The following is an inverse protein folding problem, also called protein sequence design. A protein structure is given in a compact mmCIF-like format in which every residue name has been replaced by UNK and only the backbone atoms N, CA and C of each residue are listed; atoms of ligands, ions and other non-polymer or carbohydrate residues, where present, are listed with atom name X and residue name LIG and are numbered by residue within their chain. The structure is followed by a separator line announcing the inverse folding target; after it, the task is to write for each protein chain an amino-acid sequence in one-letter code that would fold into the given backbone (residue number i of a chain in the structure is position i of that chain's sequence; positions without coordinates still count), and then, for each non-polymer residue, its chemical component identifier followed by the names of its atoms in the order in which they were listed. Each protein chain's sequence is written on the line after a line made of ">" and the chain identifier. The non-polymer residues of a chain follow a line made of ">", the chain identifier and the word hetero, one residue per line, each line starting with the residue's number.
data_IF_711073452467
#
_entry.id   IF_711073452467
#
_cell.length_a   1.000
_cell.length_b   1.000
_cell.length_c   1.000
_cell.angle_alpha   90.00
_cell.angle_beta   90.00
_cell.angle_gamma   90.00
#
_symmetry.space_group_name_H-M   'P 1'
#
loop_
_entity.id
_entity.type
_entity.pdbx_description
1 polymer ?
#
# COMPACT_ATOMS: atom_id res chain seq x y z
N UNK A 1 -17.00 8.90 3.01
CA UNK A 1 -17.27 7.55 3.29
C UNK A 1 -17.28 7.06 1.79
N UNK A 2 -17.59 7.97 0.21
CA UNK A 2 -17.67 7.19 -0.81
C UNK A 2 -16.05 7.18 -1.69
N UNK A 3 -15.65 7.78 -0.89
CA UNK A 3 -14.46 7.61 -1.73
C UNK A 3 -12.99 6.53 -0.65
N UNK A 4 -13.25 6.22 0.42
CA UNK A 4 -12.67 5.24 1.04
C UNK A 4 -12.80 3.89 0.74
N UNK A 5 -14.40 4.01 0.39
CA UNK A 5 -14.62 2.33 -0.08
C UNK A 5 -13.99 2.27 -2.13
N UNK A 6 -13.79 3.09 -2.48
CA UNK A 6 -13.22 2.99 -3.73
C UNK A 6 -11.59 2.80 -3.57
N UNK A 7 -11.20 2.99 -1.85
CA UNK A 7 -9.34 2.02 -1.66
C UNK A 7 -9.40 0.76 -1.33
N UNK A 8 -10.50 0.35 -1.30
CA UNK A 8 -11.03 -0.95 -0.62
C UNK A 8 -10.07 -1.99 -1.81
N UNK A 9 -8.84 -2.64 -1.07
CA UNK A 9 -7.96 -3.19 -1.86
C UNK A 9 -8.59 -5.06 -1.32
N UNK A 10 -8.23 -5.28 -0.54
CA UNK A 10 -8.88 -6.76 0.19
C UNK A 10 -8.81 -6.74 2.09
N UNK A 11 -9.47 -8.34 2.50
CA UNK A 11 -9.94 -8.16 3.53
C UNK A 11 -8.65 -9.88 3.59
N UNK A 12 -7.50 -9.68 4.39
CA UNK A 12 -6.81 -10.77 5.15
C UNK A 12 -6.52 -10.89 6.36
N UNK A 13 -7.26 -12.01 6.96
CA UNK A 13 -7.15 -12.74 8.34
C UNK A 13 -8.13 -11.67 9.16
N UNK A 14 -8.91 -11.12 8.79
CA UNK A 14 -10.08 -10.17 9.37
C UNK A 14 -9.65 -8.82 9.49
N UNK A 15 -8.23 -8.51 8.62
CA UNK A 15 -7.83 -7.17 8.78
C UNK A 15 -8.37 -6.49 6.95
N UNK A 16 -8.43 -5.16 6.81
CA UNK A 16 -9.38 -4.28 5.74
C UNK A 16 -8.20 -3.50 5.47
N UNK A 17 -7.62 -3.80 4.01
CA UNK A 17 -6.28 -2.89 3.37
C UNK A 17 -6.92 -2.07 2.77
N UNK A 18 -6.72 -0.55 3.09
CA UNK A 18 -7.21 0.31 1.78
C UNK A 18 -6.42 0.70 1.46
N UNK A 19 -5.77 1.06 0.23
CA UNK A 19 -4.86 1.51 -0.58
C UNK A 19 -4.94 2.33 -1.83
N UNK A 20 -3.63 3.17 -2.38
CA UNK A 20 -3.68 3.87 -3.96
C UNK A 20 -2.31 3.84 -3.96
N UNK A 21 -2.16 2.57 -5.63
CA UNK A 21 -1.03 3.08 -5.87
C UNK A 21 -0.55 4.16 -6.65
N UNK A 22 0.70 4.34 -6.75
CA UNK A 22 1.01 6.19 -7.65
C UNK A 22 2.39 5.49 -8.51
N UNK A 23 2.68 5.98 -9.58
CA UNK A 23 3.97 5.76 -10.11
C UNK A 23 4.50 7.21 -10.96
N UNK A 24 4.82 7.82 -10.73
CA UNK A 24 5.62 8.98 -11.44
C UNK A 24 6.19 8.65 -13.07
N UNK A 25 5.77 8.82 -13.93
CA UNK A 25 6.54 8.00 -15.10
C UNK A 25 7.27 9.60 -15.68
N UNK A 26 6.40 10.69 -15.27
CA UNK A 26 7.19 11.85 -16.35
C UNK A 26 8.07 12.35 -15.46
N UNK A 27 9.08 11.70 -14.71
CA UNK A 27 10.39 12.41 -13.67
C UNK A 27 11.34 11.43 -13.68
N UNK A 28 12.78 12.40 -12.94
CA UNK A 28 13.81 11.59 -12.93
C UNK A 28 14.19 11.83 -11.64
N UNK A 29 14.88 10.93 -10.28
CA UNK A 29 14.19 9.44 -10.67
C UNK A 29 12.88 9.46 -10.57
N UNK A 30 12.47 8.27 -11.37
CA UNK A 30 10.60 7.98 -11.29
C UNK A 30 10.34 7.25 -9.62
N UNK A 31 9.35 7.61 -9.45
CA UNK A 31 9.00 7.49 -7.91
C UNK A 31 7.38 6.74 -7.87
N UNK A 32 7.49 5.55 -7.07
CA UNK A 32 6.48 4.39 -6.72
C UNK A 32 5.96 4.54 -5.33
N UNK A 33 4.70 4.97 -5.61
CA UNK A 33 3.69 4.97 -4.24
C UNK A 33 3.05 3.87 -4.37
N UNK A 34 3.03 3.15 -3.03
CA UNK A 34 1.46 2.69 -1.93
C UNK A 34 1.05 3.44 -0.73
N UNK A 35 0.07 3.99 -0.96
CA UNK A 35 -0.19 4.92 0.30
C UNK A 35 -1.55 4.29 1.04
N UNK A 36 -2.18 4.34 1.86
CA UNK A 36 -2.82 3.49 2.80
C UNK A 36 -3.00 3.38 3.79
N UNK A 37 -4.27 2.38 4.55
CA UNK A 37 -4.17 2.11 6.07
C UNK A 37 -4.77 0.76 5.91
N UNK A 38 -4.59 -0.07 7.13
CA UNK A 38 -5.20 -1.07 7.43
C UNK A 38 -5.77 -1.25 8.48
N UNK A 39 -7.40 -1.40 8.37
CA UNK A 39 -8.38 -1.39 9.51
C UNK A 39 -7.74 -3.02 10.64
N UNK A 40 -7.49 -2.71 11.46
CA UNK A 40 -7.45 -4.03 12.65
C UNK A 40 -8.86 -4.45 12.94
N UNK A 41 -8.93 -6.12 12.99
CA UNK A 41 -10.54 -7.04 13.91
C UNK A 41 -10.82 -5.99 14.88
N UNK A 42 -10.14 -5.05 15.74
CA UNK A 42 -10.55 -4.21 16.78
C UNK A 42 -10.75 -2.94 16.49
N UNK A 43 -11.38 -2.20 15.48
CA UNK A 43 -10.98 -0.96 14.58
C UNK A 43 -9.87 -0.34 14.50
N UNK A 44 -8.76 -0.58 14.93
CA UNK A 44 -7.47 -0.06 15.39
C UNK A 44 -7.14 0.45 13.97
N UNK A 45 -6.96 1.66 13.43
CA UNK A 45 -6.57 2.11 11.77
C UNK A 45 -4.99 2.61 12.27
N UNK A 46 -4.11 1.59 10.89
CA UNK A 46 -2.85 1.87 11.19
C UNK A 46 -2.77 2.37 9.50
N UNK A 47 -1.90 3.71 9.13
CA UNK A 47 -1.92 4.17 8.39
C UNK A 47 -0.39 4.02 7.89
N UNK A 48 -0.53 3.69 6.50
CA UNK A 48 1.04 3.26 5.57
C UNK A 48 1.06 4.50 4.42
N UNK A 49 3.02 4.73 4.19
CA UNK A 49 2.87 5.18 2.95
C UNK A 49 4.32 4.51 2.66
N UNK A 50 4.69 3.54 1.34
CA UNK A 50 5.71 3.51 0.88
C UNK A 50 5.98 3.91 -0.10
N UNK A 51 7.25 4.49 -0.36
CA UNK A 51 7.49 5.57 -1.14
C UNK A 51 9.11 4.87 -1.74
N UNK A 52 9.74 4.44 -3.03
CA UNK A 52 10.31 3.80 -3.76
C UNK A 52 11.04 4.58 -5.16
N UNK A 53 12.15 4.36 -4.88
CA UNK A 53 12.64 4.84 -6.52
C UNK A 53 12.16 3.60 -7.44
N UNK A 54 12.25 4.00 -8.81
CA UNK A 54 11.17 2.83 -10.02
C UNK A 54 12.16 3.15 -10.86
N UNK A 55 12.70 1.93 -11.08
CA UNK A 55 14.21 1.79 -11.46
C UNK A 55 13.41 0.98 -13.09
N UNK A 56 14.06 0.88 -14.32
CA UNK A 56 13.67 0.32 -15.95
C UNK A 56 13.49 -1.30 -15.44
N UNK A 57 12.89 -1.49 -15.76
CA UNK A 57 12.29 -2.86 -15.62
C UNK A 57 11.77 -4.08 -14.20
N UNK A 58 11.98 -3.15 -13.27
CA UNK A 58 11.14 -3.20 -11.83
C UNK A 58 9.68 -3.95 -12.11
N UNK A 59 9.04 -4.50 -11.91
CA UNK A 59 7.53 -4.81 -11.86
C UNK A 59 7.00 -4.27 -11.27
N UNK A 60 5.79 -3.22 -11.48
CA UNK A 60 4.56 -2.95 -11.10
C UNK A 60 4.42 -3.45 -9.93
N UNK A 61 4.34 -4.20 -9.44
CA UNK A 61 3.75 -5.12 -8.62
C UNK A 61 4.67 -4.93 -7.02
N UNK A 62 5.78 -4.57 -7.65
CA UNK A 62 6.82 -4.92 -6.03
C UNK A 62 6.87 -3.36 -5.13
N UNK A 63 5.84 -2.81 -5.30
CA UNK A 63 5.28 -1.56 -4.61
C UNK A 63 4.06 -2.32 -3.44
N UNK A 64 3.21 -3.31 -3.83
CA UNK A 64 2.10 -3.63 -3.33
C UNK A 64 3.42 -4.98 -2.24
N UNK A 65 4.01 -5.72 -2.70
CA UNK A 65 4.65 -7.05 -2.38
C UNK A 65 5.98 -6.36 -1.04
N UNK A 66 6.38 -5.28 -0.91
CA UNK A 66 7.44 -4.26 -0.26
C UNK A 66 7.03 -4.43 0.96
N UNK A 67 5.58 -3.54 0.84
CA UNK A 67 4.75 -2.85 1.30
C UNK A 67 3.91 -3.78 2.51
N UNK A 68 3.29 -4.77 1.88
CA UNK A 68 2.82 -6.15 2.52
C UNK A 68 3.74 -7.14 3.53
N UNK A 69 4.79 -7.05 3.00
CA UNK A 69 6.04 -7.86 3.52
C UNK A 69 6.20 -7.05 4.68
N UNK A 70 6.48 -5.85 4.74
CA UNK A 70 6.35 -4.80 5.68
C UNK A 70 5.52 -4.79 6.77
N UNK A 71 4.34 -4.73 6.20
CA UNK A 71 3.64 -5.01 7.09
C UNK A 71 2.92 -6.12 8.09
N UNK A 72 3.21 -6.90 7.39
CA UNK A 72 3.05 -8.46 8.03
C UNK A 72 4.00 -8.55 8.93
N UNK A 73 5.77 -8.16 9.01
CA UNK A 73 6.48 -8.24 9.88
C UNK A 73 6.64 -7.55 10.94
N UNK A 74 5.59 -6.25 10.69
CA UNK A 74 5.36 -5.48 11.76
C UNK A 74 3.98 -5.78 12.77
N UNK A 75 3.52 -7.43 12.20
CA UNK A 75 2.08 -7.70 12.76
C UNK A 75 0.93 -6.55 12.48
N UNK A 76 1.05 -6.04 11.13
CA UNK A 76 0.04 -4.88 11.24
C UNK A 76 -0.82 -5.88 9.93
N UNK A 77 -0.67 -6.64 9.00
CA UNK A 77 -0.86 -7.39 8.57
C UNK A 77 -0.80 -8.66 9.05
#
# INVERSE_FOLDING_TARGET
>A
EQVQSMLFIEEKNGRKIYAKSGWGWDVEPQVGWLTGWVVQPQGKIVAFSLNLEMKKGIPSSIRKEIAYKGLEQLGIL
#
